data_IF_905680520853
#
_entry.id   IF_905680520853
#
_cell.length_a   1.000
_cell.length_b   1.000
_cell.length_c   1.000
_cell.angle_alpha   90.00
_cell.angle_beta   90.00
_cell.angle_gamma   90.00
#
_symmetry.space_group_name_H-M   'P 1'
#
loop_
_entity.id
_entity.type
_entity.pdbx_description
1 polymer ?
#
# COMPACT_ATOMS: atom_id res chain seq x y z
N UNK A 1 -3.90 40.91 31.40
CA UNK A 1 -3.08 41.40 31.06
C UNK A 1 -1.50 40.86 31.08
N UNK A 2 -1.02 39.93 29.79
CA UNK A 2 0.54 40.15 29.53
C UNK A 2 1.24 38.92 30.40
N UNK A 3 2.02 37.78 29.98
CA UNK A 3 2.57 37.48 28.66
C UNK A 3 2.93 35.89 28.91
N UNK A 4 3.04 35.93 27.07
CA UNK A 4 3.63 34.07 26.83
C UNK A 4 4.81 34.41 26.23
N UNK A 5 5.93 33.71 27.20
CA UNK A 5 7.26 33.56 26.94
C UNK A 5 7.39 32.68 27.30
N UNK A 6 8.52 31.19 26.77
CA UNK A 6 9.34 31.22 25.38
C UNK A 6 8.91 29.79 24.44
N UNK A 7 8.79 30.08 23.50
CA UNK A 7 8.27 28.73 22.67
C UNK A 7 9.55 28.65 21.48
N UNK A 8 10.59 29.43 22.09
CA UNK A 8 11.78 29.84 20.66
C UNK A 8 12.85 29.46 20.88
N UNK A 9 13.01 27.78 22.06
CA UNK A 9 14.47 27.31 22.09
C UNK A 9 14.30 25.72 21.80
N UNK A 10 13.47 25.49 20.45
CA UNK A 10 13.22 24.11 20.44
C UNK A 10 13.63 23.81 18.81
N UNK A 11 14.26 23.14 18.48
CA UNK A 11 15.17 22.98 17.03
C UNK A 11 14.17 22.27 16.31
N UNK A 12 13.58 22.58 15.20
CA UNK A 12 12.61 22.57 14.20
C UNK A 12 12.45 21.02 14.14
N UNK A 13 13.05 19.80 15.11
CA UNK A 13 12.23 18.72 14.28
C UNK A 13 11.53 18.35 15.58
N UNK A 14 11.13 18.62 16.91
CA UNK A 14 10.50 18.30 17.54
C UNK A 14 9.04 19.19 17.51
N UNK A 15 8.53 19.64 16.54
CA UNK A 15 7.61 20.21 16.08
C UNK A 15 6.17 19.19 15.41
N UNK A 16 6.76 18.12 14.98
CA UNK A 16 6.15 16.82 14.20
C UNK A 16 5.48 15.59 15.13
N UNK A 17 4.09 15.98 15.03
CA UNK A 17 3.69 14.70 16.28
C UNK A 17 4.39 13.56 16.15
N UNK A 18 4.73 13.30 17.52
CA UNK A 18 4.28 11.25 17.76
C UNK A 18 2.33 11.49 18.31
N UNK A 19 1.54 11.45 17.08
CA UNK A 19 0.53 10.83 17.64
C UNK A 19 0.60 8.79 16.90
N UNK A 20 0.83 8.71 18.26
CA UNK A 20 0.91 6.75 17.79
C UNK A 20 -0.40 6.12 17.90
N UNK A 21 -0.84 5.83 17.15
CA UNK A 21 -1.58 5.15 16.17
C UNK A 21 -1.59 3.79 15.93
N UNK A 22 -1.13 2.58 17.06
CA UNK A 22 -0.91 1.53 16.47
C UNK A 22 -2.13 1.29 15.53
N UNK A 23 -1.79 0.59 13.98
CA UNK A 23 -1.94 -0.06 13.33
C UNK A 23 -1.75 -0.24 11.99
N UNK A 24 -0.71 1.06 11.23
CA UNK A 24 -0.58 1.00 9.98
C UNK A 24 0.83 0.23 9.60
N UNK A 25 1.57 -0.94 8.82
CA UNK A 25 2.35 -1.22 8.11
C UNK A 25 3.02 -0.43 6.95
N UNK A 26 2.15 0.64 7.36
CA UNK A 26 2.84 2.04 6.24
C UNK A 26 2.90 3.06 6.46
N UNK A 27 3.77 3.33 7.40
CA UNK A 27 4.30 4.61 7.75
C UNK A 27 5.81 4.93 7.42
N UNK A 28 6.52 3.95 6.31
CA UNK A 28 7.83 4.09 5.98
C UNK A 28 7.67 4.78 4.78
N UNK A 29 8.22 5.48 3.77
CA UNK A 29 8.92 5.90 2.58
C UNK A 29 9.14 4.75 1.76
N UNK A 30 9.68 3.43 2.42
CA UNK A 30 9.76 1.93 1.98
C UNK A 30 9.17 0.85 2.27
N UNK A 31 8.17 0.30 1.78
CA UNK A 31 7.98 -1.33 2.74
C UNK A 31 7.72 -2.22 2.01
N UNK A 32 7.99 -3.82 2.25
CA UNK A 32 7.91 -4.70 1.56
C UNK A 32 6.61 -5.33 1.83
N UNK A 33 5.65 -5.92 0.85
CA UNK A 33 4.33 -6.08 1.40
C UNK A 33 3.68 -7.25 0.29
N UNK A 34 2.78 -7.77 0.97
CA UNK A 34 2.05 -8.77 0.86
C UNK A 34 0.64 -9.02 0.52
N UNK A 35 0.29 -8.99 -0.53
CA UNK A 35 -1.21 -8.22 -0.95
C UNK A 35 -1.93 -9.24 -2.10
N UNK A 36 -2.91 -9.04 -2.59
CA UNK A 36 -3.66 -9.36 -3.63
C UNK A 36 -3.94 -8.60 -4.39
N UNK A 37 -4.26 -8.78 -6.11
CA UNK A 37 -4.50 -7.85 -6.45
C UNK A 37 -6.14 -7.93 -7.31
N UNK A 38 -6.84 -7.13 -7.08
CA UNK A 38 -8.06 -6.81 -7.38
C UNK A 38 -8.75 -6.31 -8.43
N UNK A 39 -7.72 -5.18 -8.83
CA UNK A 39 -8.37 -5.01 -10.76
C UNK A 39 -7.08 -4.02 -11.01
N UNK A 40 -6.98 -3.79 -12.31
CA UNK A 40 -5.96 -3.43 -12.76
C UNK A 40 -6.65 -2.24 -13.76
N UNK A 41 -5.78 -1.25 -14.04
CA UNK A 41 -6.40 -0.38 -15.19
C UNK A 41 -5.14 0.31 -16.05
N UNK A 42 -5.08 -0.04 -17.32
CA UNK A 42 -4.40 0.49 -18.02
C UNK A 42 -4.57 1.99 -19.07
N UNK A 43 -3.91 3.07 -18.47
CA UNK A 43 -4.16 4.71 -18.79
C UNK A 43 -3.35 5.15 -20.14
N UNK A 44 -3.33 4.23 -21.29
CA UNK A 44 -2.10 4.36 -22.08
C UNK A 44 -0.74 4.67 -21.40
N UNK A 45 -0.12 4.77 -23.22
CA UNK A 45 1.17 4.78 -23.11
C UNK A 45 2.49 5.64 -22.61
N UNK A 46 1.69 6.57 -22.00
CA UNK A 46 2.32 7.61 -21.02
C UNK A 46 1.85 7.90 -19.81
N UNK A 47 1.16 6.84 -19.61
CA UNK A 47 0.73 6.70 -17.87
C UNK A 47 1.08 5.45 -17.53
N UNK A 48 1.34 5.53 -16.06
CA UNK A 48 1.69 4.25 -15.65
C UNK A 48 0.43 3.14 -15.56
N UNK A 49 0.90 1.88 -15.30
CA UNK A 49 -0.15 0.89 -15.56
C UNK A 49 -0.55 1.29 -13.89
N UNK A 50 -1.90 1.20 -13.49
CA UNK A 50 -2.38 0.99 -12.27
C UNK A 50 -2.36 -0.20 -11.70
N UNK A 51 -2.36 -0.87 -10.17
CA UNK A 51 -2.72 -2.16 -9.39
C UNK A 51 -3.70 -1.71 -8.40
N UNK A 52 -4.93 -2.24 -8.29
CA UNK A 52 -6.10 -1.71 -6.81
C UNK A 52 -5.45 -3.29 -6.17
N UNK A 53 -5.17 -3.05 -5.41
CA UNK A 53 -4.34 -4.10 -4.70
C UNK A 53 -4.93 -3.92 -2.86
N UNK A 54 -5.44 -5.30 -2.03
CA UNK A 54 -5.18 -4.73 -1.18
C UNK A 54 -4.61 -5.92 0.08
N UNK A 55 -4.22 -5.51 1.09
CA UNK A 55 -3.59 -6.19 2.16
C UNK A 55 -4.36 -6.86 3.59
N UNK A 56 -5.95 -6.65 3.59
CA UNK A 56 -7.33 -6.23 4.04
C UNK A 56 -6.96 -5.64 5.26
N UNK A 57 -5.74 -4.83 5.59
CA UNK A 57 -5.06 -4.02 6.62
C UNK A 57 -5.87 -2.55 6.83
N UNK A 58 -6.61 -2.12 6.63
CA UNK A 58 -7.31 -0.38 7.07
C UNK A 58 -6.29 0.32 6.94
N UNK A 59 -6.52 1.64 6.32
CA UNK A 59 -5.24 2.64 6.65
C UNK A 59 -6.19 3.99 6.17
N UNK A 60 -6.07 4.80 7.42
CA UNK A 60 -6.60 6.11 7.27
C UNK A 60 -5.94 7.10 6.73
N UNK A 61 -5.17 6.80 5.51
CA UNK A 61 -4.30 7.64 4.90
C UNK A 61 -4.71 7.12 3.70
N UNK A 62 -5.52 5.43 3.38
CA UNK A 62 -5.54 5.85 1.83
C UNK A 62 -7.06 6.41 1.85
N UNK A 63 -7.44 7.39 0.94
CA UNK A 63 -8.78 7.33 0.34
C UNK A 63 -9.59 6.39 -0.27
N UNK A 64 -10.54 6.68 0.33
CA UNK A 64 -11.78 5.54 0.39
C UNK A 64 -12.03 4.98 -1.16
N UNK A 65 -11.63 4.10 -1.86
CA UNK A 65 -12.15 4.08 -3.02
C UNK A 65 -13.63 2.82 -3.30
N UNK A 66 -14.31 3.60 -4.26
CA UNK A 66 -15.51 2.57 -4.41
C UNK A 66 -15.63 2.12 -5.85
N UNK A 67 -15.92 0.65 -6.30
CA UNK A 67 -15.79 0.50 -7.48
C UNK A 67 -16.11 -0.99 -7.42
N UNK A 68 -17.03 -1.24 -8.52
CA UNK A 68 -17.56 -2.89 -8.67
C UNK A 68 -16.90 -3.93 -9.02
N UNK A 69 -15.65 -3.45 -8.35
CA UNK A 69 -14.75 -4.75 -8.56
C UNK A 69 -14.19 -5.24 -7.29
N UNK A 70 -14.91 -4.70 -6.01
CA UNK A 70 -14.73 -4.56 -4.77
C UNK A 70 -15.72 -4.76 -4.04
N UNK A 71 -16.49 -5.60 -2.71
CA UNK A 71 -17.27 -4.92 -2.04
C UNK A 71 -16.77 -3.54 -0.93
N UNK A 72 -17.82 -2.97 -0.62
CA UNK A 72 -18.00 -1.48 -0.33
C UNK A 72 -16.87 -1.57 1.26
N UNK A 73 -16.80 -2.84 1.70
CA UNK A 73 -15.87 -3.06 3.00
C UNK A 73 -14.53 -3.01 2.83
N UNK A 74 -14.06 -3.08 1.54
CA UNK A 74 -12.75 -3.14 0.70
C UNK A 74 -12.67 -1.87 0.78
N UNK A 75 -13.15 -0.66 0.75
CA UNK A 75 -12.86 0.64 0.42
C UNK A 75 -11.71 1.01 0.94
N UNK A 76 -11.40 1.43 2.39
CA UNK A 76 -10.39 1.63 2.84
C UNK A 76 -9.35 0.49 2.94
N UNK A 77 -9.30 -0.31 2.52
CA UNK A 77 -8.11 -1.28 2.28
C UNK A 77 -7.19 -1.22 0.98
N UNK A 78 -8.05 -1.00 -0.19
CA UNK A 78 -7.23 -1.06 -1.11
C UNK A 78 -6.76 0.26 -1.36
N UNK A 79 -5.19 -0.14 -1.72
CA UNK A 79 -4.08 0.54 -1.88
C UNK A 79 -4.02 0.91 -3.90
N UNK A 80 -3.65 1.61 -4.41
CA UNK A 80 -3.58 1.72 -5.51
C UNK A 80 -1.49 1.89 -5.65
N UNK A 81 -1.39 1.18 -6.37
CA UNK A 81 -0.06 1.07 -6.94
C UNK A 81 0.46 1.17 -8.31
N UNK A 82 0.95 2.45 -8.68
CA UNK A 82 1.27 3.17 -10.24
C UNK A 82 2.84 2.26 -10.27
N UNK A 83 2.60 1.51 -11.47
CA UNK A 83 4.29 0.93 -11.98
C UNK A 83 4.58 1.62 -13.17
N UNK A 84 5.57 1.73 -13.28
CA UNK A 84 6.63 2.60 -14.01
C UNK A 84 8.22 2.28 -14.49
N UNK A 85 8.63 2.07 -15.80
CA UNK A 85 9.72 2.18 -16.13
C UNK A 85 9.60 0.31 -15.79
N UNK A 86 11.11 -0.46 -15.33
CA UNK A 86 11.00 -1.94 -15.93
C UNK A 86 9.85 -2.38 -15.05
N UNK A 87 8.86 -2.02 -13.79
CA UNK A 87 7.95 -2.76 -13.15
C UNK A 87 6.75 -2.73 -14.28
N UNK A 88 6.81 -1.69 -15.04
CA UNK A 88 5.60 -1.46 -16.12
C UNK A 88 5.09 -3.25 -16.39
N UNK A 89 6.10 -3.90 -17.38
CA UNK A 89 5.42 -4.72 -18.49
C UNK A 89 5.05 -6.12 -17.45
N UNK A 90 6.10 -6.54 -16.28
CA UNK A 90 5.73 -7.01 -15.14
C UNK A 90 4.35 -6.54 -14.14
N UNK A 91 4.01 -5.36 -13.79
CA UNK A 91 2.83 -5.16 -13.67
C UNK A 91 1.82 -5.86 -14.55
N UNK A 92 1.63 -5.61 -15.83
CA UNK A 92 0.73 -6.13 -16.52
C UNK A 92 0.30 -7.54 -17.25
N UNK A 93 1.70 -7.82 -16.92
CA UNK A 93 1.58 -9.48 -16.10
C UNK A 93 0.86 -10.39 -15.24
N UNK A 94 0.36 -9.25 -14.34
CA UNK A 94 0.09 -9.65 -13.19
C UNK A 94 -1.96 -10.43 -13.11
N UNK A 95 -2.06 -11.39 -12.18
CA UNK A 95 -3.28 -11.57 -12.67
C UNK A 95 -4.30 -11.14 -11.22
N UNK A 96 -5.61 -10.69 -11.94
CA UNK A 96 -6.36 -10.58 -10.51
C UNK A 96 -6.78 -11.58 -9.83
N UNK A 97 -6.57 -11.58 -8.51
CA UNK A 97 -7.04 -12.90 -7.64
C UNK A 97 -6.03 -13.36 -7.12
N UNK A 98 -4.44 -13.30 -7.48
CA UNK A 98 -3.32 -13.89 -7.12
C UNK A 98 -2.71 -12.36 -5.95
N UNK A 99 -2.23 -13.49 -5.43
CA UNK A 99 -1.50 -13.10 -4.08
C UNK A 99 0.53 -12.84 -4.47
N UNK A 100 0.97 -11.70 -4.63
CA UNK A 100 2.18 -11.18 -4.74
C UNK A 100 2.73 -10.85 -3.63
N UNK A 101 4.14 -10.89 -3.35
CA UNK A 101 4.93 -9.79 -2.57
C UNK A 101 5.71 -8.89 -3.24
N UNK A 102 6.07 -7.50 -3.05
CA UNK A 102 6.59 -6.61 -3.74
C UNK A 102 7.70 -6.47 -2.81
N UNK A 103 8.85 -6.11 -2.88
CA UNK A 103 9.47 -5.44 -2.53
C UNK A 103 10.12 -4.21 -2.40
N UNK A 104 9.98 -3.56 -1.29
CA UNK A 104 11.24 -2.30 -1.30
C UNK A 104 9.67 -1.12 -2.14
N UNK A 105 8.78 -1.16 -2.11
CA UNK A 105 7.34 -0.38 -2.56
C UNK A 105 7.95 1.03 -1.65
N UNK A 106 7.71 1.99 -3.10
CA UNK A 106 7.99 3.55 -2.50
C UNK A 106 6.57 4.00 -1.92
N UNK A 107 5.93 4.43 -0.76
CA UNK A 107 4.57 4.99 -0.53
C UNK A 107 5.22 6.64 -0.78
N UNK A 108 4.10 7.04 -1.33
CA UNK A 108 3.86 7.95 -1.90
C UNK A 108 2.57 8.82 -1.60
N UNK A 109 2.63 10.30 -1.03
CA UNK A 109 1.03 10.97 -1.18
C UNK A 109 0.88 11.26 -3.00
N UNK A 110 -0.70 10.86 -3.27
CA UNK A 110 -1.10 11.36 -4.62
C UNK A 110 -1.53 12.24 -4.73
N UNK A 111 -2.44 12.67 -6.22
CA UNK A 111 -2.54 14.02 -6.13
C UNK A 111 -3.76 14.21 -5.24
N UNK A 112 -4.74 12.94 -5.54
CA UNK A 112 -6.23 13.80 -4.44
C UNK A 112 -5.86 13.94 -2.68
N UNK A 113 -4.18 13.80 -2.18
CA UNK A 113 -4.01 13.64 -1.49
C UNK A 113 -4.01 12.72 -0.21
N UNK A 114 -4.31 11.84 -0.91
CA UNK A 114 -4.31 10.17 0.23
C UNK A 114 -3.01 9.06 -0.23
N UNK A 115 -2.65 8.17 0.43
CA UNK A 115 -1.63 7.48 0.26
C UNK A 115 -1.74 6.71 -0.82
N UNK A 116 -0.83 6.75 -1.67
CA UNK A 116 -0.44 5.43 -2.88
C UNK A 116 0.83 4.76 -2.74
N UNK A 117 0.84 3.82 -3.77
CA UNK A 117 2.16 3.40 -3.97
C UNK A 117 2.98 3.94 -5.19
N UNK A 118 4.39 3.32 -5.02
CA UNK A 118 5.06 3.49 -6.72
C UNK A 118 6.18 2.45 -6.84
N UNK A 119 6.12 1.86 -7.97
CA UNK A 119 7.03 0.97 -7.70
C UNK A 119 7.85 0.85 -9.78
N UNK A 120 9.12 1.25 -9.87
CA UNK A 120 9.97 1.63 -11.07
C UNK A 120 10.81 0.39 -11.38
N UNK A 121 11.52 -0.45 -10.86
CA UNK A 121 12.12 -1.27 -10.64
C UNK A 121 11.60 -2.73 -10.67
N UNK A 122 12.06 -4.07 -10.81
CA UNK A 122 11.31 -5.17 -11.31
C UNK A 122 11.14 -6.10 -9.62
N UNK A 123 10.47 -5.96 -8.61
CA UNK A 123 10.89 -6.14 -7.23
C UNK A 123 8.85 -7.12 -7.05
N UNK A 124 8.37 -7.01 -7.96
CA UNK A 124 7.70 -8.10 -7.65
C UNK A 124 7.95 -9.37 -8.15
N UNK A 125 7.50 -10.25 -6.95
CA UNK A 125 7.71 -11.87 -6.63
C UNK A 125 6.74 -12.19 -8.02
N UNK A 126 7.37 -13.97 -8.47
CA UNK A 126 5.62 -14.71 -8.86
C UNK A 126 4.92 -15.02 -8.22
N UNK A 127 3.69 -15.47 -8.48
CA UNK A 127 2.49 -15.17 -7.55
C UNK A 127 2.75 -15.86 -6.29
N UNK A 128 2.37 -15.83 -5.57
CA UNK A 128 2.51 -16.73 -4.23
C UNK A 128 1.44 -18.02 -4.33
N UNK A 129 1.64 -19.12 -3.79
CA UNK A 129 0.70 -20.04 -3.87
C UNK A 129 0.20 -20.42 -1.85
N UNK A 130 -1.53 -20.14 -2.49
CA UNK A 130 -2.07 -19.71 -1.18
C UNK A 130 -2.63 -21.46 -0.58
N UNK A 131 -2.61 -22.28 -1.54
CA UNK A 131 -2.54 -24.21 -0.93
C UNK A 131 -1.43 -24.53 -0.30
N UNK A 132 -0.10 -24.47 -0.26
CA UNK A 132 0.59 -24.71 0.17
C UNK A 132 1.16 -24.47 2.18
N UNK A 133 2.52 -25.38 2.08
CA UNK A 133 3.15 -24.79 3.06
C UNK A 133 3.48 -23.35 3.27
N UNK A 134 2.98 -22.90 3.66
CA UNK A 134 3.08 -21.41 4.53
C UNK A 134 3.71 -21.15 5.55
N UNK A 135 3.85 -22.37 6.35
CA UNK A 135 4.35 -22.50 7.51
C UNK A 135 5.91 -21.72 7.97
N UNK A 136 6.74 -21.80 6.85
CA UNK A 136 7.79 -20.83 7.19
C UNK A 136 7.85 -19.09 6.42
N UNK A 137 6.23 -19.09 5.62
CA UNK A 137 6.57 -16.94 5.82
C UNK A 137 5.08 -16.32 6.62
N UNK A 138 5.88 -16.33 7.33
CA UNK A 138 5.27 -15.41 8.50
C UNK A 138 4.40 -14.64 7.93
N UNK A 139 4.84 -13.97 6.80
CA UNK A 139 3.96 -12.24 6.32
C UNK A 139 2.44 -13.20 5.34
N UNK A 140 3.09 -14.33 4.91
CA UNK A 140 2.14 -14.47 4.06
C UNK A 140 0.98 -15.24 4.49
N UNK A 141 1.15 -15.93 5.59
CA UNK A 141 0.37 -16.78 7.13
C UNK A 141 -0.73 -15.86 7.28
N UNK A 142 0.29 -14.49 8.04
CA UNK A 142 -0.38 -13.26 8.70
C UNK A 142 -1.74 -13.01 7.57
N UNK A 143 -1.25 -12.64 5.97
CA UNK A 143 -2.04 -12.02 5.07
C UNK A 143 -3.26 -13.26 5.17
N UNK A 144 -2.79 -14.36 4.89
CA UNK A 144 -4.00 -15.72 4.74
C UNK A 144 -4.92 -15.63 6.28
N UNK A 145 -4.74 -15.42 6.68
CA UNK A 145 -5.06 -15.30 8.08
C UNK A 145 -6.23 -14.27 7.97
N UNK A 146 -5.98 -12.92 7.51
CA UNK A 146 -6.82 -11.56 7.51
C UNK A 146 -7.82 -12.10 6.18
N UNK A 147 -7.24 -12.66 5.24
CA UNK A 147 -8.02 -12.98 4.05
C UNK A 147 -9.36 -13.80 4.30
N UNK A 148 -9.49 -14.57 5.28
CA UNK A 148 -10.02 -15.61 6.05
C UNK A 148 -11.47 -14.64 6.69
N UNK A 149 -11.48 -13.62 6.80
CA UNK A 149 -11.86 -12.47 7.72
C UNK A 149 -13.17 -11.66 7.21
N UNK A 150 -12.34 -11.77 6.00
CA UNK A 150 -13.17 -10.97 4.94
C UNK A 150 -14.45 -11.63 3.80
#
# INVERSE_FOLDING_TARGET
>A
MKLAKKRADMPWFLLLGEFMSSSATWTTKYSTVTLIVLSKSDNGDRSPYELYVTDYTKNDQVIPMRSNFWPSSLAETVLKIKTWDAALPVGKTMEQGRIYRMKNVRMIVGRSGGLEAKICERKFSEPLDDGGRTDFDAHLRKFLERKREE
#
